data_IF_238646294454
#
_entry.id   IF_238646294454
#
_cell.length_a   1.000
_cell.length_b   1.000
_cell.length_c   1.000
_cell.angle_alpha   90.00
_cell.angle_beta   90.00
_cell.angle_gamma   90.00
#
_symmetry.space_group_name_H-M   'P 1'
#
loop_
_entity.id
_entity.type
_entity.pdbx_description
1 polymer ?
#
# COMPACT_ATOMS: atom_id res chain seq x y z
N UNK A 1 -16.87 6.39 18.29
CA UNK A 1 -15.73 6.74 17.21
C UNK A 1 -16.32 7.89 16.39
N UNK A 2 -15.81 8.54 16.13
CA UNK A 2 -16.22 9.45 14.63
C UNK A 2 -16.13 9.30 13.75
N UNK A 3 -16.49 9.31 12.46
CA UNK A 3 -16.48 8.45 11.10
C UNK A 3 -14.54 9.06 10.71
N UNK A 4 -13.98 10.10 11.03
CA UNK A 4 -12.99 10.63 10.77
C UNK A 4 -11.68 9.91 11.60
N UNK A 5 -12.41 9.39 12.79
CA UNK A 5 -11.78 9.01 13.45
C UNK A 5 -11.64 7.43 12.96
N UNK A 6 -12.64 6.69 12.89
CA UNK A 6 -12.75 5.03 11.61
C UNK A 6 -11.27 5.45 10.61
N UNK A 7 -12.18 6.19 9.85
CA UNK A 7 -10.90 6.88 8.41
C UNK A 7 -9.28 6.90 9.23
N UNK A 8 -8.98 7.92 9.85
CA UNK A 8 -7.40 8.34 10.88
C UNK A 8 -6.86 6.64 10.98
N UNK A 9 -7.55 5.41 11.55
CA UNK A 9 -7.00 4.08 11.44
C UNK A 9 -7.32 3.05 10.74
N UNK A 10 -7.80 3.52 9.88
CA UNK A 10 -7.51 2.75 8.27
C UNK A 10 -6.82 3.17 7.24
N UNK A 11 -6.42 4.51 7.29
CA UNK A 11 -5.23 4.98 6.44
C UNK A 11 -3.82 4.41 7.89
N UNK A 12 -3.90 4.53 8.68
CA UNK A 12 -2.55 4.25 9.44
C UNK A 12 -2.04 3.04 9.23
N UNK A 13 -3.26 1.77 9.43
CA UNK A 13 -3.11 0.64 9.07
C UNK A 13 -2.37 0.44 7.56
N UNK A 14 -3.35 0.95 6.56
CA UNK A 14 -2.80 1.02 5.56
C UNK A 14 -1.22 1.08 4.73
N UNK A 15 -0.86 2.40 5.43
CA UNK A 15 0.16 3.17 5.14
C UNK A 15 1.23 2.30 6.30
N UNK A 16 0.95 1.90 6.96
CA UNK A 16 1.95 0.74 7.83
C UNK A 16 2.30 -0.24 6.98
N UNK A 17 0.89 -0.91 6.43
CA UNK A 17 0.95 -2.21 5.98
C UNK A 17 2.17 -2.16 4.65
N UNK A 18 1.69 -1.14 3.70
CA UNK A 18 2.72 -0.52 2.56
C UNK A 18 4.04 -0.39 3.21
N UNK A 19 4.28 0.50 4.45
CA UNK A 19 6.21 0.39 5.04
C UNK A 19 6.59 -0.49 5.11
N UNK A 20 5.84 -1.62 5.53
CA UNK A 20 6.45 -2.75 6.02
C UNK A 20 6.69 -3.87 4.83
N UNK A 21 6.15 -3.22 3.43
CA UNK A 21 6.71 -4.08 2.15
C UNK A 21 8.05 -3.81 1.16
N UNK A 22 8.33 -2.84 1.84
CA UNK A 22 9.46 -1.82 1.56
C UNK A 22 10.89 -2.50 2.59
N UNK A 23 11.55 -3.07 2.02
CA UNK A 23 12.82 -3.81 2.87
C UNK A 23 13.65 -3.05 2.99
N UNK A 24 14.04 -1.83 2.43
CA UNK A 24 15.49 -0.82 2.30
C UNK A 24 14.99 0.66 3.17
N UNK A 25 15.71 1.34 3.19
CA UNK A 25 15.28 2.94 3.68
C UNK A 25 14.80 3.20 2.30
N UNK A 26 13.45 4.61 3.40
CA UNK A 26 12.84 4.88 1.84
C UNK A 26 12.38 6.59 2.95
N UNK A 27 12.19 7.27 1.87
CA UNK A 27 11.72 8.21 2.70
C UNK A 27 10.65 9.00 1.89
N UNK A 28 9.54 8.80 1.34
CA UNK A 28 8.44 9.26 0.96
C UNK A 28 7.63 7.42 -0.05
N UNK A 29 6.27 7.51 0.64
CA UNK A 29 5.15 6.78 -0.25
C UNK A 29 4.54 7.19 -1.24
N UNK A 30 4.33 7.32 -2.06
CA UNK A 30 2.77 7.60 -3.04
C UNK A 30 2.36 6.48 -2.86
N UNK A 31 0.76 6.25 -2.75
CA UNK A 31 0.06 5.37 -2.83
C UNK A 31 -1.16 5.99 -3.71
N UNK A 32 -1.72 4.66 -4.78
CA UNK A 32 -2.88 5.07 -5.79
C UNK A 32 -3.94 3.48 -5.66
N UNK A 33 -5.02 3.91 -4.89
CA UNK A 33 -6.10 2.51 -5.21
C UNK A 33 -7.07 2.76 -6.20
N UNK A 34 -7.48 1.72 -7.00
CA UNK A 34 -8.42 2.01 -8.27
C UNK A 34 -9.17 0.43 -7.61
N UNK A 35 -10.41 0.82 -6.60
CA UNK A 35 -11.07 -0.35 -6.15
C UNK A 35 -12.66 -0.41 -6.60
N UNK A 36 -13.53 -0.91 -7.72
CA UNK A 36 -14.45 -1.70 -8.08
C UNK A 36 -15.06 -2.47 -7.62
N UNK A 37 -16.12 -2.60 -7.80
CA UNK A 37 -17.09 -4.10 -7.51
C UNK A 37 -16.57 -4.78 -8.27
N UNK A 38 -16.11 -5.13 -9.38
CA UNK A 38 -15.51 -6.55 -10.34
C UNK A 38 -14.23 -6.62 -9.93
N UNK A 39 -12.94 -5.29 -9.96
CA UNK A 39 -11.78 -5.50 -9.76
C UNK A 39 -11.00 -4.25 -9.01
N UNK A 40 -9.74 -4.41 -9.03
CA UNK A 40 -9.11 -3.54 -8.53
C UNK A 40 -7.49 -3.63 -8.45
N UNK A 41 -6.83 -2.55 -8.51
CA UNK A 41 -5.63 -2.22 -8.37
C UNK A 41 -4.79 -1.79 -6.94
N UNK A 42 -3.72 -1.98 -6.72
CA UNK A 42 -3.02 -1.21 -5.68
C UNK A 42 -2.16 -0.25 -6.30
N UNK A 43 -1.50 0.41 -6.73
CA UNK A 43 -0.28 1.07 -7.35
C UNK A 43 0.07 1.75 -6.10
N UNK A 44 2.03 1.70 -5.48
CA UNK A 44 2.84 2.31 -5.04
C UNK A 44 4.23 2.35 -5.36
N UNK A 45 4.34 3.69 -5.26
CA UNK A 45 6.28 3.66 -5.27
C UNK A 45 6.51 4.38 -4.21
N UNK A 46 8.14 5.02 -4.04
CA UNK A 46 8.48 5.04 -3.18
C UNK A 46 9.99 5.60 -3.76
N UNK A 47 10.77 6.70 -2.74
CA UNK A 47 11.53 7.60 -2.95
C UNK A 47 12.54 6.94 -1.57
N UNK A 48 13.95 7.27 -2.38
CA UNK A 48 14.86 6.50 -1.37
C UNK A 48 15.61 7.86 -0.51
N UNK A 49 16.17 7.30 0.64
CA UNK A 49 16.80 9.05 1.36
C UNK A 49 17.91 9.83 0.43
N UNK A 50 17.39 10.85 0.02
CA UNK A 50 17.95 11.83 -0.62
C UNK A 50 18.02 11.58 -2.19
N UNK A 51 16.95 11.05 -2.54
CA UNK A 51 16.58 10.66 -4.26
C UNK A 51 15.12 11.23 -4.05
N UNK A 52 15.17 11.84 -5.71
CA UNK A 52 13.27 12.05 -5.95
C UNK A 52 13.59 11.05 -6.64
N UNK A 53 14.03 10.07 -7.06
CA UNK A 53 13.41 8.95 -7.63
C UNK A 53 12.93 7.58 -7.45
N UNK A 54 11.86 7.72 -8.14
CA UNK A 54 10.61 6.83 -7.88
C UNK A 54 10.82 5.58 -8.13
N UNK A 55 10.67 4.73 -7.39
CA UNK A 55 11.01 3.41 -6.88
C UNK A 55 9.86 2.72 -7.16
N UNK A 56 9.57 1.64 -7.95
CA UNK A 56 8.02 0.93 -8.28
C UNK A 56 8.00 -0.24 -7.40
N UNK A 57 6.94 -0.48 -7.10
CA UNK A 57 6.56 -1.76 -5.51
C UNK A 57 6.99 -2.45 -6.72
N UNK A 58 6.51 -2.97 -7.57
CA UNK A 58 6.49 -4.07 -8.32
C UNK A 58 8.12 -4.61 -8.82
N UNK A 59 8.80 -3.96 -8.46
CA UNK A 59 10.52 -4.37 -8.74
C UNK A 59 11.29 -4.88 -7.81
N UNK A 60 10.43 -4.43 -6.08
CA UNK A 60 11.21 -5.01 -4.57
C UNK A 60 11.09 -6.39 -4.65
N UNK A 61 10.42 -7.23 -5.30
CA UNK A 61 10.40 -8.61 -5.25
C UNK A 61 12.29 -9.15 -5.77
N UNK A 62 12.14 -7.99 -6.69
CA UNK A 62 13.34 -8.34 -8.06
C UNK A 62 14.89 -8.06 -7.41
N UNK A 63 14.58 -6.35 -7.01
CA UNK A 63 15.87 -5.93 -6.29
C UNK A 63 16.03 -5.82 -5.50
N UNK A 64 14.93 -6.19 -4.08
CA UNK A 64 15.49 -6.56 -2.83
C UNK A 64 15.39 -7.84 -2.26
N UNK A 65 15.36 -8.93 -3.27
CA UNK A 65 15.55 -10.52 -3.61
C UNK A 65 14.68 -10.98 -2.45
N UNK A 66 13.22 -10.29 -3.03
CA UNK A 66 11.85 -10.44 -1.89
C UNK A 66 11.26 -11.81 -2.34
N UNK A 67 10.56 -12.78 -1.74
CA UNK A 67 9.69 -14.01 -2.72
C UNK A 67 8.37 -13.30 -3.24
N UNK A 68 8.68 -13.51 -4.49
CA UNK A 68 7.22 -13.04 -4.74
C UNK A 68 6.37 -13.21 -4.63
N UNK A 69 6.13 -14.82 -4.01
CA UNK A 69 4.69 -14.74 -3.08
C UNK A 69 4.02 -14.44 -2.11
N UNK A 70 5.48 -13.82 -0.92
CA UNK A 70 5.25 -13.40 -0.05
C UNK A 70 5.03 -11.81 0.00
N UNK A 71 5.51 -11.39 -1.44
CA UNK A 71 5.35 -10.26 -1.97
C UNK A 71 3.72 -9.52 -2.02
N UNK A 72 3.34 -10.77 -2.96
CA UNK A 72 1.83 -10.87 -3.25
C UNK A 72 0.97 -11.13 -2.05
N UNK A 73 1.15 -11.51 -1.68
CA UNK A 73 0.51 -11.99 -0.52
C UNK A 73 -0.05 -10.87 0.42
N UNK A 74 1.22 -9.99 1.05
CA UNK A 74 1.36 -8.69 1.34
C UNK A 74 0.08 -7.49 0.10
N UNK A 75 0.67 -7.51 -0.49
CA UNK A 75 0.10 -6.37 -1.85
C UNK A 75 -1.17 -6.82 -1.61
N UNK A 76 -2.14 -8.11 -1.83
CA UNK A 76 -3.27 -8.68 -1.54
C UNK A 76 -4.25 -8.25 -0.19
N UNK A 77 -3.39 -8.30 0.94
CA UNK A 77 -4.19 -7.46 2.37
C UNK A 77 -3.96 -5.96 2.32
N UNK A 78 -2.88 -5.49 1.55
CA UNK A 78 -3.08 -3.77 1.41
C UNK A 78 -4.74 -3.40 0.04
N UNK A 79 -4.82 -4.88 -0.65
CA UNK A 79 -5.77 -4.13 -1.73
C UNK A 79 -6.95 -4.50 -0.97
N UNK A 80 -7.24 -5.43 0.10
CA UNK A 80 -8.40 -5.64 0.79
C UNK A 80 -8.74 -4.72 1.64
N UNK A 81 -8.08 -4.24 2.63
CA UNK A 81 -7.94 -3.10 3.21
C UNK A 81 -7.90 -1.75 2.42
N UNK A 82 -7.84 -1.44 1.34
CA UNK A 82 -8.28 -0.30 0.30
C UNK A 82 -10.17 -0.95 -0.21
N UNK A 83 -10.59 -2.42 0.00
CA UNK A 83 -11.73 -2.37 -0.60
C UNK A 83 -12.64 -2.42 1.20
N UNK A 84 -12.10 -2.69 1.74
CA UNK A 84 -12.44 -2.10 3.42
C UNK A 84 -13.30 -0.56 3.52
N UNK A 85 -12.13 0.22 3.25
CA UNK A 85 -11.99 1.39 2.91
C UNK A 85 -12.97 2.19 2.41
N UNK A 86 -13.16 1.44 1.29
CA UNK A 86 -14.26 1.75 0.11
C UNK A 86 -15.78 1.85 0.92
N UNK A 87 -16.23 0.45 1.44
CA UNK A 87 -17.16 0.28 2.06
C UNK A 87 -17.42 0.50 2.95
N UNK A 88 -16.78 1.58 4.01
CA UNK A 88 -17.40 2.30 4.40
C UNK A 88 -17.87 4.20 4.52
N UNK A 89 -17.75 3.95 3.08
CA UNK A 89 -17.92 5.23 2.55
C UNK A 89 -19.73 5.16 1.79
N UNK A 90 -19.78 3.81 1.68
CA UNK A 90 -21.41 3.43 1.15
C UNK A 90 -22.21 3.11 2.54
N UNK A 91 -22.12 3.26 3.80
CA UNK A 91 -22.92 3.33 4.72
C UNK A 91 -23.12 4.48 5.55
#
# INVERSE_FOLDING_TARGET
MTFEEKLSQMYNKIASEISGMIPVEWEQVFTIAYVTDQAGEVIFNYTKPGSDELNYYSDIPKDCNVSKDIFKNSWFKVYRMFDELRETFKE
#
